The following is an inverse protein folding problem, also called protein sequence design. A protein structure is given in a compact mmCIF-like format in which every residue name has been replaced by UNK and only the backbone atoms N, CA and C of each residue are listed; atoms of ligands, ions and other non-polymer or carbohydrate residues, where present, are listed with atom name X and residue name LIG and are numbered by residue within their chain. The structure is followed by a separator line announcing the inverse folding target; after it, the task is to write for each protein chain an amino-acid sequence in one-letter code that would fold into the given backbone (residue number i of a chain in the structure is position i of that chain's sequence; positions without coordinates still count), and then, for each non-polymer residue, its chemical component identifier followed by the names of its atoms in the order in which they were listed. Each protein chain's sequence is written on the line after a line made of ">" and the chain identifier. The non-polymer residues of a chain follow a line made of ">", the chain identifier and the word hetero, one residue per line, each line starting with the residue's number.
data_IF_803142049196
#
_entry.id   IF_803142049196
#
_cell.length_a   1.000
_cell.length_b   1.000
_cell.length_c   1.000
_cell.angle_alpha   90.00
_cell.angle_beta   90.00
_cell.angle_gamma   90.00
#
_symmetry.space_group_name_H-M   'P 1'
#
loop_
_entity.id
_entity.type
_entity.pdbx_description
1 polymer ?
#
# COMPACT_ATOMS: atom_id res chain seq x y z
N UNK A 1 15.41 -10.75 20.96
CA UNK A 1 14.23 -9.93 21.45
C UNK A 1 12.83 -9.53 20.63
N UNK A 2 11.70 -9.48 20.77
CA UNK A 2 10.78 -9.01 20.24
C UNK A 2 11.03 -7.64 19.45
N UNK A 3 11.54 -6.58 19.96
CA UNK A 3 12.12 -5.81 19.39
C UNK A 3 12.83 -5.71 18.27
N UNK A 4 13.76 -6.78 18.72
CA UNK A 4 14.69 -6.50 17.15
C UNK A 4 13.79 -6.93 16.05
N UNK A 5 13.12 -8.12 16.23
CA UNK A 5 12.59 -9.10 15.37
C UNK A 5 11.30 -7.53 14.51
N UNK A 6 10.92 -7.22 15.21
CA UNK A 6 9.99 -5.47 15.28
C UNK A 6 10.85 -4.90 13.85
N UNK A 7 11.84 -4.65 14.36
CA UNK A 7 13.17 -3.64 13.35
C UNK A 7 13.50 -4.27 12.10
N UNK A 8 13.58 -5.25 12.31
CA UNK A 8 14.09 -6.27 10.97
C UNK A 8 12.89 -6.37 10.62
N UNK A 9 11.67 -5.90 10.91
CA UNK A 9 10.46 -6.47 9.97
C UNK A 9 9.75 -4.43 10.02
N UNK A 10 10.73 -3.69 9.83
CA UNK A 10 10.97 -2.04 10.08
C UNK A 10 9.16 -1.73 10.59
N UNK A 11 9.28 -2.30 11.36
CA UNK A 11 8.24 -1.67 12.15
C UNK A 11 8.66 -0.39 12.97
N UNK A 12 8.12 0.68 13.36
CA UNK A 12 8.43 2.25 13.82
C UNK A 12 9.20 1.81 15.22
N UNK A 13 10.31 2.18 15.99
CA UNK A 13 10.56 1.85 17.36
C UNK A 13 9.34 2.37 18.46
N UNK A 14 8.67 3.34 17.67
CA UNK A 14 7.26 3.42 18.57
C UNK A 14 6.02 2.65 18.84
N UNK A 15 6.04 1.82 17.78
CA UNK A 15 4.68 0.90 17.63
C UNK A 15 4.71 -0.22 19.02
N UNK A 16 3.93 -0.26 19.74
CA UNK A 16 3.53 -1.09 20.99
C UNK A 16 2.46 -2.06 20.02
N UNK A 17 3.38 -3.20 20.60
CA UNK A 17 2.91 -4.27 20.66
C UNK A 17 2.22 -5.03 21.75
N UNK A 18 1.21 -5.37 21.80
CA UNK A 18 0.11 -6.02 22.93
C UNK A 18 0.25 -7.29 22.58
N UNK A 19 0.92 -8.53 23.57
CA UNK A 19 1.13 -9.50 23.78
C UNK A 19 1.34 -9.78 25.43
N UNK A 20 0.76 -10.63 25.76
CA UNK A 20 0.92 -11.51 26.96
C UNK A 20 2.06 -12.39 27.19
N UNK A 21 2.08 -13.81 26.39
CA UNK A 21 2.93 -13.89 25.93
C UNK A 21 4.60 -13.98 24.93
N UNK A 22 5.54 -13.92 25.12
CA UNK A 22 6.45 -13.72 24.49
C UNK A 22 6.56 -14.36 23.25
N UNK A 23 6.03 -16.05 22.86
CA UNK A 23 5.96 -16.45 21.61
C UNK A 23 4.93 -15.79 20.91
N UNK A 24 3.69 -15.21 21.61
CA UNK A 24 2.47 -14.94 20.67
C UNK A 24 3.33 -13.61 20.04
N UNK A 25 4.34 -12.81 21.20
CA UNK A 25 4.98 -11.82 20.28
C UNK A 25 5.80 -11.58 18.79
N UNK A 26 6.47 -12.79 19.49
CA UNK A 26 7.31 -13.40 17.91
C UNK A 26 6.33 -13.56 16.99
N UNK A 27 5.49 -14.29 17.04
CA UNK A 27 4.46 -15.03 15.60
C UNK A 27 4.05 -13.92 14.92
N UNK A 28 3.31 -13.08 16.03
CA UNK A 28 2.79 -11.96 15.66
C UNK A 28 3.92 -11.09 14.02
N UNK A 29 4.80 -10.95 14.76
CA UNK A 29 6.08 -9.64 14.00
C UNK A 29 6.51 -11.26 12.78
N UNK A 30 7.28 -12.30 12.92
CA UNK A 30 7.80 -12.72 12.41
C UNK A 30 6.55 -13.27 10.80
N UNK A 31 5.28 -13.33 10.85
CA UNK A 31 4.53 -13.93 10.29
C UNK A 31 3.58 -12.46 9.17
N UNK A 32 4.41 -10.86 9.82
CA UNK A 32 3.65 -9.81 9.63
C UNK A 32 4.31 -9.11 8.11
N UNK A 33 3.47 -8.52 7.23
CA UNK A 33 5.15 -7.93 6.00
C UNK A 33 5.27 -7.41 6.54
N UNK A 34 6.99 -7.12 6.47
CA UNK A 34 7.51 -5.57 6.82
C UNK A 34 6.71 -4.24 6.08
N UNK A 35 6.79 -3.52 7.38
CA UNK A 35 5.91 -1.98 6.93
C UNK A 35 6.67 -1.68 5.72
N UNK A 36 7.91 -1.19 5.71
CA UNK A 36 7.94 -0.37 3.99
C UNK A 36 7.75 -1.08 2.99
N UNK A 37 7.56 -2.49 3.27
CA UNK A 37 7.37 -3.33 2.07
C UNK A 37 5.81 -2.94 1.87
N UNK A 38 4.65 -3.04 2.58
CA UNK A 38 3.41 -2.73 2.26
C UNK A 38 3.17 -1.40 1.66
N UNK A 39 4.13 -0.22 2.32
CA UNK A 39 4.44 0.99 1.92
C UNK A 39 4.49 1.54 0.38
N UNK A 40 5.06 0.32 -0.11
CA UNK A 40 6.03 0.62 -1.56
C UNK A 40 4.80 0.18 -2.47
N UNK A 41 3.78 -1.06 -1.52
CA UNK A 41 3.23 -1.71 -2.25
C UNK A 41 1.89 -1.13 -2.80
N UNK A 42 1.81 -0.35 -1.41
CA UNK A 42 0.17 0.22 -1.42
C UNK A 42 0.40 1.46 -2.46
N UNK A 43 1.57 2.24 -2.26
CA UNK A 43 2.21 3.68 -3.50
C UNK A 43 1.88 2.53 -4.73
N UNK A 44 2.46 1.73 -5.50
CA UNK A 44 2.41 1.05 -6.63
C UNK A 44 1.19 0.89 -7.09
N UNK A 45 0.14 0.37 -5.97
CA UNK A 45 -1.35 0.42 -6.48
C UNK A 45 -2.31 1.70 -6.93
N UNK A 46 -1.69 2.42 -5.55
CA UNK A 46 -2.44 3.73 -5.57
C UNK A 46 -2.14 4.52 -7.07
N UNK A 47 -1.11 4.40 -7.76
CA UNK A 47 -0.30 5.21 -9.09
C UNK A 47 -1.06 4.24 -10.04
N UNK A 48 -1.03 2.83 -9.93
CA UNK A 48 -2.39 2.43 -11.00
C UNK A 48 -3.28 2.81 -10.93
N UNK A 49 -4.10 2.74 -10.21
CA UNK A 49 -5.89 3.59 -9.73
C UNK A 49 -5.48 4.94 -10.56
N UNK A 50 -4.71 6.11 -9.81
CA UNK A 50 -4.68 7.40 -10.86
C UNK A 50 -4.61 7.06 -12.23
N UNK A 51 -3.54 6.21 -12.39
CA UNK A 51 -3.21 6.67 -14.08
C UNK A 51 -4.52 5.73 -15.34
N UNK A 52 -5.21 4.82 -14.27
CA UNK A 52 -6.42 3.98 -15.05
C UNK A 52 -7.55 5.34 -14.72
N UNK A 53 -7.72 6.15 -13.87
CA UNK A 53 -8.88 7.14 -13.75
C UNK A 53 -8.42 8.29 -14.54
N UNK A 54 -6.82 8.40 -14.75
CA UNK A 54 -6.30 9.45 -16.09
C UNK A 54 -6.97 8.76 -17.64
N UNK A 55 -6.31 7.55 -17.63
CA UNK A 55 -6.51 7.41 -19.22
C UNK A 55 -8.32 7.12 -19.36
N UNK A 56 -9.35 6.75 -18.71
CA UNK A 56 -10.81 6.64 -19.07
C UNK A 56 -11.03 8.33 -18.87
N UNK A 57 -10.66 9.03 -18.44
CA UNK A 57 -10.92 10.90 -18.71
C UNK A 57 -10.32 11.67 -19.82
N UNK A 58 -9.46 10.81 -20.32
CA UNK A 58 -8.85 11.17 -21.65
C UNK A 58 -10.07 10.54 -22.83
N UNK A 59 -9.90 9.13 -22.67
CA UNK A 59 -11.18 8.77 -23.44
C UNK A 59 -12.15 9.06 -23.98
N UNK A 60 -12.68 9.15 -22.46
CA UNK A 60 -13.94 10.14 -22.72
C UNK A 60 -14.03 11.67 -22.74
N UNK A 61 -13.17 12.14 -23.13
CA UNK A 61 -12.81 13.63 -23.84
C UNK A 61 -12.46 13.28 -25.00
N UNK A 62 -12.24 12.82 -25.75
CA UNK A 62 -11.11 12.49 -27.12
C UNK A 62 -12.26 11.80 -27.88
N UNK A 63 -13.89 11.07 -27.24
CA UNK A 63 -15.17 10.37 -27.63
C UNK A 63 -15.81 11.72 -27.75
N UNK A 64 -16.09 12.68 -26.60
CA UNK A 64 -16.91 13.84 -26.55
C UNK A 64 -16.58 15.15 -27.69
N UNK A 65 -14.53 15.33 -28.02
CA UNK A 65 -14.53 16.18 -29.08
C UNK A 65 -15.05 15.35 -30.74
N UNK A 66 -14.65 13.91 -30.95
CA UNK A 66 -15.06 13.59 -32.22
C UNK A 66 -16.70 13.95 -32.38
N UNK A 67 -17.54 13.05 -31.44
CA UNK A 67 -19.14 13.37 -31.37
C UNK A 67 -19.41 15.16 -31.82
N UNK A 68 -18.99 16.04 -31.65
CA UNK A 68 -18.68 17.38 -31.75
C UNK A 68 -18.31 17.98 -32.97
N UNK A 69 -17.17 17.27 -33.44
CA UNK A 69 -16.69 17.38 -34.59
C UNK A 69 -17.51 16.49 -35.88
N UNK A 70 -18.43 15.88 -35.29
CA UNK A 70 -19.56 15.10 -36.52
C UNK A 70 -20.89 15.47 -36.56
N UNK A 71 -21.59 16.41 -35.73
CA UNK A 71 -22.50 17.60 -35.49
C UNK A 71 -21.96 18.64 -36.43
#
# INVERSE_FOLDING_TARGET
>A
SVRECARIQTFPDSFIFHYTHIAAGYKMIGNAVPVNLAKHMALSIKTQIENAGKQIAKTQKKQLDLEKALS
#
